data_IF_232648740343
#
_entry.id   IF_232648740343
#
_cell.length_a   1.000
_cell.length_b   1.000
_cell.length_c   1.000
_cell.angle_alpha   90.00
_cell.angle_beta   90.00
_cell.angle_gamma   90.00
#
_symmetry.space_group_name_H-M   'P 1'
#
loop_
_entity.id
_entity.type
_entity.pdbx_description
1 polymer ?
#
# COMPACT_ATOMS: atom_id res chain seq x y z
N UNK A 1 -9.69 33.30 7.15
CA UNK A 1 -8.26 33.49 7.04
C UNK A 1 -7.79 32.15 7.58
N UNK A 2 -7.96 31.42 6.32
CA UNK A 2 -6.70 30.38 6.67
C UNK A 2 -5.20 30.42 7.23
N UNK A 3 -5.25 29.63 8.57
CA UNK A 3 -4.29 29.53 9.43
C UNK A 3 -2.82 28.99 8.60
N UNK A 4 -1.92 30.10 8.89
CA UNK A 4 -0.60 29.57 7.85
C UNK A 4 -0.52 28.09 8.46
N UNK A 5 -0.48 27.55 7.36
CA UNK A 5 0.34 26.02 8.07
C UNK A 5 1.56 26.16 8.36
N UNK A 6 1.88 25.60 9.96
CA UNK A 6 3.38 25.38 10.68
C UNK A 6 3.78 24.58 10.15
N UNK A 7 4.90 24.83 8.91
CA UNK A 7 6.32 23.98 8.67
C UNK A 7 7.26 23.63 9.99
N UNK A 8 7.21 22.76 10.22
CA UNK A 8 8.56 22.00 11.48
C UNK A 8 10.12 21.37 10.81
N UNK A 9 10.61 21.83 11.02
CA UNK A 9 11.64 20.48 10.51
C UNK A 9 12.53 19.60 11.43
N UNK A 10 13.47 18.90 10.78
CA UNK A 10 14.58 17.92 11.68
C UNK A 10 15.88 18.34 10.76
N UNK A 11 16.92 17.87 11.38
CA UNK A 11 17.55 17.68 10.21
C UNK A 11 18.33 17.65 8.98
N UNK A 12 17.16 16.67 8.53
CA UNK A 12 17.39 16.03 7.55
C UNK A 12 16.18 16.15 6.48
N UNK A 13 14.75 16.88 7.40
CA UNK A 13 14.00 17.04 6.09
C UNK A 13 12.81 18.40 7.01
N UNK A 14 12.07 19.05 6.69
CA UNK A 14 11.11 19.77 6.58
C UNK A 14 9.74 19.10 6.47
N UNK A 15 8.71 18.88 7.42
CA UNK A 15 7.54 18.38 8.09
C UNK A 15 6.29 19.14 8.13
N UNK A 16 5.37 18.84 7.69
CA UNK A 16 3.81 19.42 8.16
C UNK A 16 3.07 18.73 7.53
N UNK A 17 2.09 18.89 9.24
CA UNK A 17 0.54 18.04 8.92
C UNK A 17 -0.65 18.53 7.74
N UNK A 18 -1.20 18.16 7.26
CA UNK A 18 -2.30 18.76 6.36
C UNK A 18 -3.06 19.45 7.23
N UNK A 19 -3.58 20.37 6.83
CA UNK A 19 -4.60 21.57 7.23
C UNK A 19 -5.87 20.56 8.31
N UNK A 20 -6.11 20.96 9.51
CA UNK A 20 -7.23 20.56 10.37
C UNK A 20 -8.62 20.11 9.80
N UNK A 21 -8.43 21.27 9.08
CA UNK A 21 -10.47 21.99 8.26
C UNK A 21 -9.78 21.76 6.99
N UNK A 22 -9.22 20.86 6.35
CA UNK A 22 -9.07 20.34 5.15
C UNK A 22 -9.19 19.28 4.50
N UNK A 23 -9.67 18.55 3.46
CA UNK A 23 -9.74 17.07 3.37
C UNK A 23 -9.36 16.23 3.92
N UNK A 24 -9.15 15.17 4.04
CA UNK A 24 -8.00 13.93 4.61
C UNK A 24 -7.37 13.98 3.19
N UNK A 25 -6.77 13.95 2.63
CA UNK A 25 -5.94 13.65 1.21
C UNK A 25 -5.09 12.44 1.57
N UNK A 26 -6.02 11.50 1.10
CA UNK A 26 -5.59 9.88 0.59
C UNK A 26 -4.78 9.63 -0.48
N UNK A 27 -4.42 10.63 -1.98
CA UNK A 27 -3.43 10.38 -2.27
C UNK A 27 -2.98 11.56 -3.12
N UNK A 28 -1.82 11.67 -3.57
CA UNK A 28 -0.96 12.71 -4.61
C UNK A 28 -0.39 11.83 -5.87
N UNK A 29 -0.36 12.81 -7.12
CA UNK A 29 0.37 13.01 -8.00
C UNK A 29 0.55 14.29 -8.58
N UNK A 30 2.05 14.79 -8.66
CA UNK A 30 2.45 15.84 -9.52
C UNK A 30 1.42 17.10 -8.50
N UNK A 31 1.28 18.14 -8.85
CA UNK A 31 0.74 19.39 -8.73
C UNK A 31 -1.05 18.30 -8.02
N UNK A 32 -1.66 17.39 -8.22
CA UNK A 32 -2.58 16.87 -7.73
C UNK A 32 -2.70 16.15 -6.74
N UNK A 33 -4.18 16.49 -5.95
CA UNK A 33 -4.64 15.45 -4.57
C UNK A 33 -6.07 15.21 -4.72
N UNK A 34 -6.56 14.04 -4.09
CA UNK A 34 -7.37 13.55 -3.99
C UNK A 34 -7.40 13.19 -2.54
N UNK A 35 -8.68 14.23 -2.06
CA UNK A 35 -8.88 13.28 -0.77
C UNK A 35 -10.63 12.92 -0.08
N UNK A 36 -11.20 13.54 0.66
CA UNK A 36 -12.61 13.51 1.07
C UNK A 36 -12.86 14.10 2.75
N UNK A 37 -13.94 14.39 3.22
CA UNK A 37 -14.27 14.72 4.05
C UNK A 37 -15.68 13.96 3.96
N UNK A 38 -16.49 14.14 5.49
CA UNK A 38 -17.65 13.81 5.66
C UNK A 38 -18.75 14.07 4.12
N UNK A 39 -19.13 12.60 3.57
CA UNK A 39 -19.72 13.19 2.14
C UNK A 39 -19.88 13.46 1.53
N UNK A 40 -18.22 13.92 1.18
CA UNK A 40 -17.70 14.17 -0.24
C UNK A 40 -16.30 14.02 -0.67
N UNK A 41 -16.19 14.05 -1.92
CA UNK A 41 -14.93 13.81 -2.06
C UNK A 41 -14.56 15.23 -2.94
N UNK A 42 -13.16 15.16 -2.82
CA UNK A 42 -12.58 16.34 -3.49
C UNK A 42 -11.04 16.30 -3.87
N UNK A 43 -11.05 17.32 -5.29
CA UNK A 43 -9.92 17.28 -5.95
C UNK A 43 -9.15 18.60 -6.36
N UNK A 44 -7.94 18.44 -5.78
CA UNK A 44 -7.44 19.80 -5.70
C UNK A 44 -6.32 19.43 -6.97
N UNK A 45 -5.91 20.41 -7.60
CA UNK A 45 -5.11 20.59 -9.13
C UNK A 45 -3.39 22.14 -8.47
N UNK A 46 -3.20 22.15 -7.16
CA UNK A 46 -2.33 23.09 -6.67
C UNK A 46 -1.60 22.20 -5.69
N UNK A 47 -1.57 21.74 -5.41
CA UNK A 47 -0.85 20.56 -4.28
C UNK A 47 -1.83 20.44 -2.47
N UNK A 48 -2.90 20.16 -2.73
CA UNK A 48 -4.03 20.95 -2.00
C UNK A 48 -4.01 21.82 -1.49
N UNK A 49 -4.00 22.52 -1.89
CA UNK A 49 -4.06 24.16 -1.22
C UNK A 49 -5.71 24.83 -2.04
N UNK A 50 -6.15 24.24 -2.97
CA UNK A 50 -7.46 24.68 -3.01
C UNK A 50 -8.50 23.66 -3.74
N UNK A 51 -9.51 23.47 -3.66
CA UNK A 51 -10.43 22.11 -3.94
C UNK A 51 -11.67 22.46 -4.75
N UNK A 52 -11.01 23.09 -6.07
CA UNK A 52 -12.38 23.79 -7.17
C UNK A 52 -13.05 22.31 -8.02
N UNK A 53 -12.80 21.07 -7.33
CA UNK A 53 -13.89 19.93 -7.79
C UNK A 53 -13.82 19.51 -6.63
N UNK A 54 -15.21 18.73 -6.61
CA UNK A 54 -15.79 18.45 -5.30
C UNK A 54 -17.63 17.78 -6.41
N UNK A 55 -17.62 16.49 -5.61
CA UNK A 55 -18.78 15.44 -5.65
C UNK A 55 -19.29 15.41 -4.27
N UNK A 56 -20.71 14.89 -4.24
CA UNK A 56 -21.82 14.71 -2.79
C UNK A 56 -21.10 13.04 -3.19
N UNK A 57 -20.61 12.60 -2.30
CA UNK A 57 -20.22 11.02 -1.97
C UNK A 57 -20.75 10.57 -0.71
N UNK A 58 -21.52 10.20 -0.32
CA UNK A 58 -22.06 9.52 0.74
C UNK A 58 -21.18 8.94 2.14
N UNK A 59 -20.45 7.60 1.13
CA UNK A 59 -19.79 6.81 1.23
C UNK A 59 -18.13 7.23 1.67
N UNK A 60 -17.99 8.66 1.64
CA UNK A 60 -16.96 8.96 1.90
C UNK A 60 -16.03 8.49 2.47
N UNK A 61 -16.41 8.59 3.94
CA UNK A 61 -15.48 8.22 5.13
C UNK A 61 -15.16 7.08 4.78
N UNK A 62 -15.21 6.02 4.00
CA UNK A 62 -15.48 4.42 3.82
C UNK A 62 -14.32 4.19 2.60
N UNK A 63 -13.81 5.34 2.15
CA UNK A 63 -12.79 5.25 1.55
C UNK A 63 -11.21 4.90 1.70
N UNK A 64 -10.87 3.78 1.07
CA UNK A 64 -9.57 2.89 1.46
C UNK A 64 -8.58 3.01 0.78
N UNK A 65 -8.57 3.34 -0.54
CA UNK A 65 -7.83 3.23 -1.64
C UNK A 65 -8.10 4.35 -3.23
N UNK A 66 -7.02 5.45 -2.93
CA UNK A 66 -7.12 6.10 -4.29
C UNK A 66 -5.88 6.67 -4.96
N UNK A 67 -5.97 6.15 -6.36
CA UNK A 67 -4.92 6.58 -7.07
C UNK A 67 -5.19 7.40 -8.24
N UNK A 68 -4.32 8.28 -8.61
CA UNK A 68 -3.94 9.41 -9.66
C UNK A 68 -3.61 8.87 -10.92
N UNK A 69 -4.31 8.66 -12.10
CA UNK A 69 -3.45 7.89 -12.72
C UNK A 69 -3.08 9.70 -13.78
N UNK A 70 -2.19 8.90 -14.72
CA UNK A 70 -0.89 10.26 -15.85
C UNK A 70 -2.27 10.60 -16.79
N UNK A 71 -2.97 10.00 -16.80
CA UNK A 71 -4.62 10.41 -18.47
C UNK A 71 -5.06 11.40 -17.43
N UNK A 72 -5.03 11.24 -15.97
CA UNK A 72 -5.76 11.93 -15.43
C UNK A 72 -7.41 11.92 -14.44
N UNK A 73 -7.45 10.40 -14.95
CA UNK A 73 -8.14 9.78 -14.35
C UNK A 73 -8.16 8.93 -12.67
N UNK A 74 -8.98 9.45 -11.85
CA UNK A 74 -8.71 8.82 -10.59
C UNK A 74 -9.97 7.69 -10.52
N UNK A 75 -8.91 6.72 -9.87
CA UNK A 75 -9.47 5.23 -9.41
C UNK A 75 -9.83 5.20 -7.78
N UNK A 76 -10.55 4.85 -7.33
CA UNK A 76 -10.65 5.06 -5.80
C UNK A 76 -11.71 3.93 -5.74
N UNK A 77 -11.37 3.53 -4.14
CA UNK A 77 -12.79 2.81 -3.39
C UNK A 77 -13.03 3.09 -2.21
N UNK A 78 -14.08 2.37 -2.10
CA UNK A 78 -14.37 2.09 -0.65
C UNK A 78 -14.55 0.71 -0.07
N UNK A 79 -14.50 0.20 1.19
CA UNK A 79 -14.32 -1.15 1.73
C UNK A 79 -14.46 -2.42 0.29
N UNK A 80 -15.69 -2.43 -0.29
CA UNK A 80 -16.07 -3.56 -1.49
C UNK A 80 -16.39 -2.68 -2.68
N UNK A 81 -16.50 -1.63 -2.82
CA UNK A 81 -16.73 -0.88 -3.84
C UNK A 81 -15.67 -0.27 -4.64
N UNK A 82 -15.45 -0.14 -6.02
CA UNK A 82 -14.41 0.54 -6.50
C UNK A 82 -15.47 1.13 -7.67
N UNK A 83 -14.54 2.74 -8.05
CA UNK A 83 -15.18 3.61 -8.56
C UNK A 83 -14.14 4.46 -9.84
N UNK A 84 -14.44 5.28 -10.60
CA UNK A 84 -13.79 6.13 -11.65
C UNK A 84 -14.41 7.42 -11.37
N UNK A 85 -13.70 8.25 -11.75
CA UNK A 85 -13.63 9.62 -12.49
C UNK A 85 -12.61 9.80 -13.40
N UNK A 86 -13.15 10.13 -15.22
CA UNK A 86 -12.64 10.75 -16.09
C UNK A 86 -12.23 12.23 -16.04
N UNK A 87 -13.35 12.56 -15.11
CA UNK A 87 -13.33 14.55 -15.82
C UNK A 87 -13.66 15.06 -14.34
N UNK A 88 -12.57 15.01 -13.10
CA UNK A 88 -12.32 15.93 -12.51
C UNK A 88 -13.41 15.71 -11.46
N UNK A 89 -13.91 14.67 -10.71
CA UNK A 89 -14.83 13.94 -10.26
C UNK A 89 -16.47 15.14 -10.87
N UNK A 90 -16.66 15.71 -11.86
CA UNK A 90 -18.01 15.88 -12.35
C UNK A 90 -19.05 15.01 -12.64
N UNK A 91 -18.17 13.05 -12.60
CA UNK A 91 -18.95 11.92 -12.97
C UNK A 91 -18.03 11.00 -11.90
N UNK A 92 -19.07 9.99 -11.39
CA UNK A 92 -18.52 9.26 -10.43
C UNK A 92 -19.08 7.70 -11.43
N UNK A 93 -18.47 7.30 -11.66
CA UNK A 93 -19.11 5.76 -12.19
C UNK A 93 -18.64 4.50 -10.77
N UNK A 94 -19.35 3.66 -10.61
CA UNK A 94 -18.67 2.34 -10.01
C UNK A 94 -18.68 1.63 -11.01
N UNK A 95 -17.48 1.02 -11.00
CA UNK A 95 -16.99 -1.00 -11.42
C UNK A 95 -16.71 -1.45 -10.88
N UNK A 96 -17.04 -2.80 -11.76
CA UNK A 96 -17.28 -4.23 -10.98
C UNK A 96 -16.01 -4.30 -11.95
N UNK A 97 -15.18 -5.03 -11.04
CA UNK A 97 -14.37 -5.80 -11.20
C UNK A 97 -14.23 -6.98 -12.09
N UNK A 98 -13.34 -7.87 -12.77
CA UNK A 98 -13.65 -8.87 -13.70
C UNK A 98 -12.55 -10.21 -13.28
N UNK A 99 -12.81 -10.95 -12.82
CA UNK A 99 -11.94 -12.72 -12.66
C UNK A 99 -11.23 -12.72 -14.09
N UNK A 100 -10.77 -13.41 -14.41
CA UNK A 100 -9.10 -13.36 -15.08
C UNK A 100 -9.57 -13.72 -16.42
N UNK A 101 -11.01 -14.84 -16.10
CA UNK A 101 -11.64 -14.85 -17.51
C UNK A 101 -12.33 -14.16 -18.01
N UNK A 102 -12.65 -13.05 -17.44
CA UNK A 102 -13.39 -11.50 -18.09
C UNK A 102 -14.83 -11.57 -17.26
N UNK A 103 -15.46 -12.74 -16.95
CA UNK A 103 -16.71 -12.32 -16.21
C UNK A 103 -16.69 -11.17 -14.95
N UNK A 104 -18.25 -11.09 -14.46
CA UNK A 104 -17.79 -9.86 -13.39
C UNK A 104 -17.19 -10.78 -11.62
N UNK A 105 -16.71 -10.00 -11.30
CA UNK A 105 -15.97 -10.26 -9.78
C UNK A 105 -17.02 -9.81 -8.57
N UNK A 106 -17.92 -10.43 -8.12
CA UNK A 106 -18.92 -9.97 -7.36
C UNK A 106 -18.19 -10.45 -5.79
N UNK A 107 -18.00 -9.19 -5.26
CA UNK A 107 -17.43 -9.45 -3.77
C UNK A 107 -19.10 -10.37 -2.59
N UNK A 108 -18.75 -10.99 -1.60
CA UNK A 108 -19.19 -11.65 -1.05
C UNK A 108 -20.49 -11.01 -0.56
N UNK A 109 -21.93 -11.63 -0.26
CA UNK A 109 -22.92 -11.20 1.05
C UNK A 109 -22.12 -11.12 2.20
N UNK A 110 -21.76 -10.29 3.22
CA UNK A 110 -21.06 -10.20 4.04
C UNK A 110 -22.15 -10.34 5.31
N UNK A 111 -21.71 -11.04 6.09
CA UNK A 111 -22.74 -11.93 7.69
C UNK A 111 -22.53 -10.58 8.51
N UNK A 112 -22.01 -9.59 8.56
CA UNK A 112 -21.90 -8.29 9.05
C UNK A 112 -21.72 -7.31 7.71
N UNK A 113 -22.80 -6.45 7.40
CA UNK A 113 -23.21 -5.19 6.23
C UNK A 113 -21.71 -3.80 7.06
N UNK A 114 -21.66 -4.04 8.13
CA UNK A 114 -20.57 -3.28 8.78
C UNK A 114 -19.13 -3.54 9.00
N UNK A 115 -18.55 -5.14 8.30
CA UNK A 115 -18.06 -5.60 7.99
C UNK A 115 -17.57 -6.16 6.53
N UNK A 116 -17.67 -5.58 5.96
CA UNK A 116 -18.03 -6.22 4.19
C UNK A 116 -16.64 -6.80 3.97
N UNK A 117 -15.33 -6.70 4.36
CA UNK A 117 -14.15 -6.73 3.78
C UNK A 117 -13.61 -5.49 3.01
N UNK A 118 -12.42 -5.38 3.07
CA UNK A 118 -11.26 -4.32 2.21
C UNK A 118 -10.65 -5.05 1.40
N UNK A 119 -11.74 -5.08 0.66
CA UNK A 119 -11.06 -5.78 -0.86
C UNK A 119 -10.56 -4.99 -1.86
N UNK A 120 -10.15 -3.24 -1.06
CA UNK A 120 -9.09 -2.47 -2.47
C UNK A 120 -8.31 -1.73 -1.47
N UNK A 121 -8.37 -2.15 -0.22
CA UNK A 121 -7.40 -1.02 0.73
C UNK A 121 -5.65 -1.31 0.16
N UNK A 122 -4.93 -0.49 0.39
CA UNK A 122 -3.15 -0.73 -0.06
C UNK A 122 -3.01 -0.27 1.12
N UNK A 123 -1.80 -0.73 1.37
CA UNK A 123 -0.75 -0.49 2.47
C UNK A 123 0.42 0.42 1.85
N UNK A 124 0.55 0.15 0.53
CA UNK A 124 1.52 1.15 0.13
C UNK A 124 1.30 1.92 -0.99
N UNK A 125 1.93 3.58 -0.94
CA UNK A 125 0.90 4.78 -1.80
C UNK A 125 1.58 4.55 -3.12
N UNK A 126 2.56 3.46 -3.16
CA UNK A 126 2.62 3.61 -5.25
C UNK A 126 1.96 2.53 -6.00
N UNK A 127 1.16 2.43 -6.28
CA UNK A 127 0.50 1.40 -7.16
C UNK A 127 0.34 1.64 -9.02
N UNK A 128 1.25 2.22 -9.34
CA UNK A 128 0.80 2.32 -10.86
C UNK A 128 2.46 2.78 -11.42
N UNK A 129 2.89 2.17 -12.59
CA UNK A 129 4.22 2.53 -13.06
C UNK A 129 4.00 2.41 -14.69
N UNK A 130 4.73 3.24 -15.13
CA UNK A 130 5.02 3.05 -16.90
C UNK A 130 5.41 1.31 -17.05
N UNK A 131 4.95 0.52 -18.17
CA UNK A 131 5.05 -0.83 -19.03
C UNK A 131 4.78 -0.89 -19.89
N UNK A 132 6.69 -0.47 -20.73
CA UNK A 132 6.34 -0.55 -21.89
C UNK A 132 5.21 0.66 -22.87
N UNK A 133 5.49 1.50 -21.76
CA UNK A 133 4.56 3.15 -22.76
C UNK A 133 3.13 3.09 -22.34
N UNK A 134 2.74 1.67 -21.45
CA UNK A 134 1.62 2.01 -20.99
C UNK A 134 1.51 2.09 -19.62
N UNK A 135 0.69 2.82 -18.83
CA UNK A 135 0.54 2.89 -17.32
C UNK A 135 -0.51 2.04 -16.85
N UNK A 136 0.64 1.27 -16.10
CA UNK A 136 -0.65 -0.28 -15.82
C UNK A 136 -0.51 0.39 -13.92
N UNK A 137 -1.95 0.12 -13.27
CA UNK A 137 -2.06 0.22 -12.02
C UNK A 137 -2.09 -1.16 -11.57
N UNK A 138 -1.29 -1.73 -10.37
CA UNK A 138 -1.25 -2.96 -9.99
C UNK A 138 -1.34 -2.71 -8.40
N UNK A 139 -1.90 -3.40 -7.91
CA UNK A 139 -2.35 -3.36 -6.60
C UNK A 139 -2.87 -4.79 -5.44
N UNK A 140 -2.16 -5.18 -4.54
CA UNK A 140 -2.73 -6.14 -3.40
C UNK A 140 -4.06 -5.71 -2.63
N UNK A 141 -4.65 -6.52 -2.03
CA UNK A 141 -5.64 -5.65 -0.51
C UNK A 141 -4.58 -6.16 0.56
N UNK A 142 -4.62 -5.28 1.37
CA UNK A 142 -4.31 -5.06 3.15
C UNK A 142 -5.30 -5.65 3.57
N UNK A 143 -6.16 -6.77 3.54
CA UNK A 143 -7.40 -7.13 4.30
C UNK A 143 -7.63 -7.87 5.32
N UNK A 144 -8.35 -8.08 5.74
CA UNK A 144 -8.55 -9.34 7.11
C UNK A 144 -8.21 -8.66 8.42
N UNK A 145 -8.57 -7.88 8.62
CA UNK A 145 -8.19 -6.28 9.34
C UNK A 145 -9.51 -5.83 9.93
N UNK A 146 -9.44 -4.74 9.90
CA UNK A 146 -10.84 -4.10 10.81
C UNK A 146 -11.93 -4.31 10.11
N UNK A 147 -11.78 -4.11 8.57
CA UNK A 147 -12.86 -3.95 7.83
C UNK A 147 -13.80 -4.96 7.94
N UNK A 148 -13.37 -6.42 8.04
CA UNK A 148 -13.95 -7.95 7.60
C UNK A 148 -12.97 -8.73 7.35
N UNK A 149 -13.49 -9.89 6.65
CA UNK A 149 -12.74 -10.81 5.72
C UNK A 149 -13.15 -10.72 4.20
N UNK A 150 -12.35 -10.66 3.09
CA UNK A 150 -12.60 -10.92 1.87
C UNK A 150 -11.69 -11.48 1.58
N UNK A 151 -11.55 -12.13 0.18
CA UNK A 151 -10.80 -13.07 -0.38
C UNK A 151 -9.37 -11.98 -0.63
N UNK A 152 -8.56 -12.76 -0.62
CA UNK A 152 -7.12 -11.57 -0.93
C UNK A 152 -6.55 -12.19 -2.43
N UNK A 153 -6.35 -10.62 -3.21
CA UNK A 153 -6.43 -10.67 -4.55
C UNK A 153 -4.87 -9.83 -4.94
N UNK A 154 -4.47 -10.02 -6.01
CA UNK A 154 -4.01 -8.44 -6.44
C UNK A 154 -4.25 -7.92 -7.74
N UNK A 155 -4.95 -7.11 -8.07
CA UNK A 155 -5.71 -6.45 -8.92
C UNK A 155 -4.91 -5.81 -10.17
N UNK A 156 -5.43 -5.38 -11.20
CA UNK A 156 -5.01 -4.66 -12.49
C UNK A 156 -5.84 -4.22 -13.14
N UNK A 157 -4.83 -2.72 -13.80
CA UNK A 157 -5.80 -1.77 -14.82
C UNK A 157 -4.53 -1.55 -16.05
N UNK A 158 -5.02 -1.97 -17.41
CA UNK A 158 -3.73 -1.23 -18.40
C UNK A 158 -4.56 -0.12 -18.92
N UNK A 159 -5.72 0.29 -19.01
CA UNK A 159 -6.53 1.11 -19.78
C UNK A 159 -7.17 2.22 -18.71
N UNK A 160 -6.66 2.94 -18.39
CA UNK A 160 -6.48 4.44 -17.48
C UNK A 160 -7.94 3.77 -16.17
N UNK A 161 -7.94 2.52 -15.71
CA UNK A 161 -8.95 2.15 -14.65
C UNK A 161 -10.13 1.79 -15.33
N UNK A 162 -10.25 1.99 -16.63
CA UNK A 162 -11.46 1.80 -17.17
C UNK A 162 -12.16 0.36 -16.89
N UNK A 163 -11.44 -0.43 -17.01
CA UNK A 163 -11.13 -2.01 -16.90
C UNK A 163 -10.36 -2.14 -16.07
N UNK A 164 -10.94 -2.93 -14.59
CA UNK A 164 -10.05 -3.65 -13.40
C UNK A 164 -10.55 -5.08 -13.61
N UNK A 165 -9.12 -6.04 -13.73
CA UNK A 165 -9.33 -7.36 -13.17
C UNK A 165 -8.69 -8.26 -12.30
N UNK A 166 -8.90 -9.48 -11.86
CA UNK A 166 -7.89 -9.84 -11.07
C UNK A 166 -6.81 -10.64 -11.38
N UNK A 167 -5.63 -9.85 -10.96
CA UNK A 167 -3.90 -10.65 -11.63
C UNK A 167 -3.66 -12.19 -11.26
N UNK A 168 -4.52 -12.20 -9.95
CA UNK A 168 -3.85 -13.57 -8.50
C UNK A 168 -5.20 -13.55 -8.14
N UNK A 169 -5.73 -14.92 -7.65
CA UNK A 169 -6.34 -14.97 -6.81
C UNK A 169 -5.32 -15.87 -5.66
N UNK A 170 -5.30 -15.56 -4.70
CA UNK A 170 -5.25 -16.57 -3.23
C UNK A 170 -5.77 -17.71 -2.96
N UNK A 171 -5.78 -18.68 -2.28
CA UNK A 171 -6.72 -19.60 -2.01
C UNK A 171 -7.29 -19.12 -0.82
N UNK A 172 -8.35 -19.98 -0.35
CA UNK A 172 -9.21 -20.06 0.53
C UNK A 172 -8.32 -20.44 2.21
N UNK A 173 -8.13 -19.22 2.80
CA UNK A 173 -7.66 -19.07 4.32
C UNK A 173 -8.53 -19.58 5.19
N UNK A 174 -8.57 -20.55 6.08
CA UNK A 174 -9.29 -21.41 6.95
C UNK A 174 -9.41 -20.04 7.98
N UNK A 175 -8.70 -19.27 8.49
CA UNK A 175 -8.25 -18.51 9.79
C UNK A 175 -8.90 -16.80 9.66
N UNK A 176 -9.42 -16.44 7.88
CA UNK A 176 -9.71 -15.71 8.11
C UNK A 176 -10.75 -15.86 6.99
N UNK A 177 -12.43 -16.69 7.93
CA UNK A 177 -13.41 -16.82 6.97
C UNK A 177 -14.13 -15.43 7.66
N UNK A 178 -15.88 -15.14 7.11
CA UNK A 178 -16.29 -14.37 6.86
C UNK A 178 -17.54 -14.58 8.27
N UNK A 179 -17.23 -14.42 9.71
CA UNK A 179 -17.97 -14.47 10.53
C UNK A 179 -18.61 -13.42 11.12
N UNK A 180 -18.62 -12.14 10.43
CA UNK A 180 -19.29 -11.34 10.69
C UNK A 180 -18.58 -9.97 11.74
N UNK A 181 -17.06 -10.57 12.41
CA UNK A 181 -16.61 -9.91 13.08
C UNK A 181 -15.30 -9.16 12.48
N UNK A 182 -14.51 -8.04 12.54
CA UNK A 182 -13.84 -7.37 11.99
C UNK A 182 -12.71 -8.67 12.20
N UNK A 183 -12.21 -8.55 10.65
CA UNK A 183 -11.15 -9.10 10.43
C UNK A 183 -11.48 -10.96 9.73
N UNK A 184 -12.23 -11.34 10.35
CA UNK A 184 -12.92 -12.39 9.82
C UNK A 184 -12.25 -13.56 10.88
N UNK A 185 -12.55 -14.43 10.92
CA UNK A 185 -12.05 -15.85 12.10
C UNK A 185 -12.02 -17.05 11.48
N UNK A 186 -12.01 -18.24 11.99
CA UNK A 186 -11.90 -19.60 12.24
C UNK A 186 -12.79 -20.23 11.47
N UNK A 187 -14.20 -19.53 11.62
CA UNK A 187 -15.81 -19.93 11.59
C UNK A 187 -16.17 -19.20 10.52
N UNK A 188 -17.48 -19.13 9.99
CA UNK A 188 -18.42 -18.61 8.91
C UNK A 188 -18.48 -18.78 7.37
N UNK A 189 -18.13 -18.58 6.58
CA UNK A 189 -17.91 -18.43 5.07
C UNK A 189 -16.26 -17.95 4.82
N UNK A 190 -16.05 -19.07 3.66
CA UNK A 190 -14.69 -19.34 3.41
C UNK A 190 -14.60 -18.68 2.17
N UNK A 191 -14.06 -18.01 2.05
CA UNK A 191 -12.96 -16.99 0.88
C UNK A 191 -11.79 -17.26 0.37
N UNK A 192 -11.79 -16.87 -0.93
CA UNK A 192 -11.18 -17.07 -1.58
C UNK A 192 -10.92 -18.18 -3.08
N UNK A 193 -9.89 -18.42 -3.74
CA UNK A 193 -9.96 -19.20 -4.94
C UNK A 193 -9.82 -20.84 -4.13
N UNK A 194 -10.87 -21.47 -4.21
CA UNK A 194 -10.81 -22.85 -3.72
C UNK A 194 -9.76 -23.68 -4.55
N UNK A 195 -9.19 -23.39 -5.60
CA UNK A 195 -8.04 -23.96 -6.80
C UNK A 195 -6.87 -23.85 -6.02
N UNK A 196 -6.71 -22.48 -5.71
CA UNK A 196 -5.20 -22.28 -5.46
C UNK A 196 -5.09 -22.40 -4.07
N UNK A 197 -4.00 -23.41 -3.45
CA UNK A 197 -3.49 -24.07 -2.25
C UNK A 197 -2.65 -22.61 -1.50
N UNK A 198 -2.36 -21.97 -2.31
CA UNK A 198 -1.43 -20.81 -1.64
C UNK A 198 -2.45 -19.94 -0.90
N UNK A 199 -2.12 -19.76 0.39
CA UNK A 199 -2.90 -18.93 1.34
C UNK A 199 -2.48 -17.82 2.02
N UNK A 200 -2.75 -16.53 2.23
CA UNK A 200 -1.94 -15.53 3.14
C UNK A 200 -3.24 -14.68 3.60
N UNK A 201 -2.89 -14.20 4.53
CA UNK A 201 -3.89 -13.14 5.42
C UNK A 201 -4.34 -12.18 4.38
N UNK A 202 -2.94 -11.54 4.04
CA UNK A 202 -3.34 -10.33 2.97
C UNK A 202 -2.11 -9.59 2.21
N UNK A 203 -2.06 -8.76 1.13
CA UNK A 203 -0.73 -8.53 0.44
C UNK A 203 -0.41 -7.31 1.49
N UNK A 204 1.00 -7.23 1.62
CA UNK A 204 1.72 -6.48 1.68
C UNK A 204 2.35 -5.16 0.50
N UNK A 205 2.60 -5.62 -0.20
CA UNK A 205 2.98 -4.66 -1.51
C UNK A 205 2.86 -5.56 -2.83
N UNK A 206 2.53 -4.54 -3.78
CA UNK A 206 3.23 -4.60 -5.07
C UNK A 206 4.60 -3.96 -5.45
N UNK A 207 5.15 -3.96 -6.48
CA UNK A 207 6.45 -3.49 -7.08
C UNK A 207 6.49 -3.97 -8.66
N UNK A 208 6.76 -3.13 -9.04
CA UNK A 208 7.63 -3.16 -10.33
C UNK A 208 9.31 -3.22 -10.67
N UNK A 209 9.35 -4.30 -11.28
CA UNK A 209 11.17 -4.27 -11.77
C UNK A 209 11.59 -3.59 -13.18
N UNK A 210 11.65 -2.86 -13.19
CA UNK A 210 11.37 -2.30 -15.33
C UNK A 210 13.14 -3.16 -15.60
N UNK A 211 13.76 -3.80 -15.14
CA UNK A 211 14.89 -4.28 -15.88
C UNK A 211 14.33 -5.67 -15.98
N UNK A 212 13.45 -6.49 -15.63
CA UNK A 212 13.08 -7.55 -15.66
C UNK A 212 11.57 -7.75 -16.29
N UNK A 213 11.08 -6.41 -16.61
CA UNK A 213 9.94 -6.17 -17.53
C UNK A 213 8.74 -7.30 -16.12
N UNK A 214 9.20 -7.42 -14.76
CA UNK A 214 8.03 -8.37 -14.03
C UNK A 214 7.82 -7.30 -12.57
N UNK A 215 6.95 -7.88 -12.13
CA UNK A 215 5.93 -7.23 -10.55
C UNK A 215 6.47 -8.19 -9.74
N UNK A 216 6.75 -7.73 -8.65
CA UNK A 216 6.86 -8.51 -7.26
C UNK A 216 5.73 -8.14 -6.34
N UNK A 217 5.19 -8.94 -5.61
CA UNK A 217 4.26 -8.93 -4.33
C UNK A 217 4.71 -9.89 -3.52
N UNK A 218 4.45 -9.17 -1.88
CA UNK A 218 5.09 -9.51 -0.89
C UNK A 218 3.34 -10.25 0.29
N UNK A 219 3.78 -10.91 0.76
CA UNK A 219 2.36 -11.11 1.64
C UNK A 219 2.73 -11.71 3.27
N UNK A 220 1.85 -11.66 3.69
CA UNK A 220 1.73 -11.84 5.37
C UNK A 220 -0.16 -12.40 5.66
N UNK A 221 0.41 -12.65 7.00
CA UNK A 221 0.98 -12.57 7.73
C UNK A 221 1.31 -13.66 9.58
N UNK A 222 1.18 -14.32 8.95
CA UNK A 222 1.41 -15.61 9.83
C UNK A 222 2.11 -17.01 9.67
N UNK A 223 2.70 -17.98 10.55
CA UNK A 223 3.05 -19.54 10.27
C UNK A 223 1.82 -19.87 10.62
N UNK A 224 0.90 -20.88 9.37
CA UNK A 224 0.16 -21.94 9.98
C UNK A 224 0.22 -23.60 10.02
N UNK A 225 -0.83 -23.95 10.33
CA UNK A 225 -0.36 -25.50 10.38
C UNK A 225 -0.16 -25.69 8.64
N UNK A 226 -1.10 -25.38 7.45
CA UNK A 226 -1.40 -25.51 6.24
C UNK A 226 -0.31 -24.86 5.65
N UNK A 227 0.55 -23.75 6.17
CA UNK A 227 1.28 -23.54 5.59
C UNK A 227 1.93 -22.08 5.87
N UNK A 228 2.78 -21.78 5.62
CA UNK A 228 3.45 -20.01 5.29
C UNK A 228 2.48 -19.44 4.92
N UNK A 229 2.52 -17.78 5.27
CA UNK A 229 1.70 -16.68 4.28
C UNK A 229 2.41 -16.02 4.55
N UNK A 230 3.59 -15.98 4.41
CA UNK A 230 4.47 -14.90 4.09
C UNK A 230 5.00 -15.66 2.34
N UNK A 231 4.59 -14.77 1.40
CA UNK A 231 5.51 -15.60 0.22
C UNK A 231 5.91 -14.15 -0.44
N UNK A 232 6.83 -14.16 -1.26
CA UNK A 232 7.51 -13.70 -2.47
C UNK A 232 6.71 -14.35 -3.91
N UNK A 233 6.34 -13.32 -4.39
CA UNK A 233 5.94 -13.76 -6.11
C UNK A 233 6.10 -13.04 -7.10
N UNK A 234 6.46 -13.45 -8.23
CA UNK A 234 7.16 -12.75 -9.52
C UNK A 234 5.82 -12.82 -10.40
N UNK A 235 5.54 -12.07 -10.99
CA UNK A 235 4.45 -11.79 -12.48
C UNK A 235 5.13 -11.24 -13.59
N UNK A 236 4.62 -12.40 -14.18
CA UNK A 236 5.11 -11.58 -15.55
C UNK A 236 3.44 -11.51 -16.44
N UNK A 237 3.31 -10.31 -17.51
CA UNK A 237 2.29 -9.72 -17.91
C UNK A 237 2.47 -10.19 -19.81
N UNK A 238 1.70 -10.69 -19.84
CA UNK A 238 1.42 -11.08 -21.22
C UNK A 238 0.50 -10.19 -22.01
N UNK A 239 0.69 -8.86 -22.17
CA UNK A 239 -0.33 -7.84 -22.98
C UNK A 239 -1.02 -8.39 -24.30
N UNK A 240 -0.45 -9.25 -24.95
CA UNK A 240 -1.15 -9.68 -26.33
C UNK A 240 -2.23 -10.77 -25.76
N UNK A 241 -2.26 -11.38 -24.79
CA UNK A 241 -3.02 -12.36 -24.50
C UNK A 241 -3.89 -11.86 -23.20
N UNK A 242 -3.15 -10.93 -22.77
CA UNK A 242 -3.99 -10.03 -21.74
C UNK A 242 -4.19 -11.31 -19.87
N UNK A 243 -3.35 -11.57 -19.98
CA UNK A 243 -2.54 -12.65 -19.29
C UNK A 243 -1.66 -12.67 -17.90
N UNK A 244 -1.69 -13.19 -16.46
CA UNK A 244 -0.79 -13.25 -15.97
C UNK A 244 0.07 -14.16 -15.68
N UNK A 245 1.34 -14.61 -15.52
CA UNK A 245 1.82 -15.90 -15.04
C UNK A 245 2.39 -15.23 -13.62
N UNK A 246 2.12 -15.63 -12.83
CA UNK A 246 2.87 -15.65 -11.53
C UNK A 246 2.92 -16.92 -10.53
N UNK A 247 4.19 -16.74 -9.81
CA UNK A 247 5.01 -17.49 -9.22
C UNK A 247 4.85 -17.09 -7.88
N UNK A 248 4.31 -18.11 -7.05
CA UNK A 248 5.90 -17.65 -5.52
C UNK A 248 7.06 -18.18 -5.91
N UNK A 249 7.92 -17.88 -5.37
CA UNK A 249 9.49 -18.28 -5.54
C UNK A 249 9.98 -18.14 -4.25
N UNK A 250 9.07 -17.20 -2.91
CA UNK A 250 9.48 -17.41 -2.17
C UNK A 250 8.59 -17.90 -0.74
N UNK A 251 8.90 -18.90 0.43
CA UNK A 251 7.56 -18.91 1.45
C UNK A 251 8.45 -19.01 2.50
N UNK A 252 7.86 -18.66 3.42
CA UNK A 252 8.98 -18.90 4.83
C UNK A 252 8.35 -18.20 5.69
N UNK A 253 8.70 -18.33 7.64
CA UNK A 253 8.15 -17.97 8.31
C UNK A 253 8.10 -16.22 8.51
N UNK A 254 7.17 -16.15 9.15
CA UNK A 254 7.01 -14.50 9.75
C UNK A 254 7.81 -14.13 10.08
N UNK A 255 8.81 -14.56 11.16
CA UNK A 255 10.23 -14.09 11.55
C UNK A 255 11.38 -13.51 10.77
N UNK A 256 11.64 -13.88 9.28
CA UNK A 256 12.14 -14.05 8.35
C UNK A 256 12.37 -12.60 8.03
N UNK A 257 13.29 -11.92 7.20
CA UNK A 257 13.38 -11.20 6.25
C UNK A 257 12.50 -10.90 5.05
N UNK A 258 11.68 -11.94 4.79
CA UNK A 258 10.71 -11.75 3.49
C UNK A 258 9.93 -11.55 3.75
N UNK A 259 9.37 -11.31 5.18
CA UNK A 259 8.09 -10.47 5.58
C UNK A 259 8.23 -9.11 5.68
N UNK A 260 8.06 -8.41 4.27
CA UNK A 260 8.50 -7.36 4.32
C UNK A 260 6.94 -6.53 3.73
N UNK A 261 7.69 -4.98 3.71
CA UNK A 261 6.85 -4.00 2.51
C UNK A 261 7.77 -3.06 2.00
N UNK A 262 7.46 -2.25 1.53
CA UNK A 262 7.88 -1.27 0.71
C UNK A 262 9.11 -1.51 -0.31
N UNK A 263 8.86 -2.22 -1.16
CA UNK A 263 9.39 -3.45 -2.18
C UNK A 263 9.96 -1.89 -3.15
N UNK A 264 11.55 -1.89 -3.55
CA UNK A 264 11.75 -0.95 -4.52
C UNK A 264 12.48 -1.26 -4.98
N UNK A 265 12.71 -1.14 -6.96
CA UNK A 265 13.41 -1.06 -7.74
C UNK A 265 14.40 0.19 -8.19
N UNK A 266 15.41 0.18 -7.43
CA UNK A 266 16.37 1.44 -8.08
C UNK A 266 17.72 1.11 -8.57
N UNK A 267 18.27 1.40 -10.14
CA UNK A 267 20.04 1.23 -10.13
C UNK A 267 19.51 -0.56 -10.58
N UNK A 268 18.47 -1.04 -10.99
CA UNK A 268 18.69 -2.37 -10.98
C UNK A 268 18.90 -3.01 -9.90
N UNK A 269 18.99 -2.53 -8.92
CA UNK A 269 18.99 -3.73 -7.65
C UNK A 269 17.17 -3.54 -6.62
N UNK A 270 17.59 -4.87 -5.90
CA UNK A 270 16.00 -5.22 -5.39
C UNK A 270 16.68 -4.02 -3.79
N UNK A 271 15.21 -3.56 -3.37
CA UNK A 271 15.39 -2.88 -1.71
C UNK A 271 14.14 -3.24 -1.53
N UNK A 272 13.90 -3.76 0.02
CA UNK A 272 12.68 -4.11 1.00
C UNK A 272 12.72 -3.82 2.19
N UNK A 273 11.82 -3.48 3.17
CA UNK A 273 11.86 -3.67 4.78
C UNK A 273 11.21 -4.34 5.17
N UNK A 274 11.80 -5.43 6.25
CA UNK A 274 11.05 -6.08 6.83
C UNK A 274 10.55 -5.70 7.93
N UNK A 275 8.91 -6.45 7.95
CA UNK A 275 7.98 -6.58 9.19
C UNK A 275 8.23 -7.21 9.93
N UNK A 276 9.74 -8.46 9.86
CA UNK A 276 9.28 -9.22 10.98
C UNK A 276 9.16 -9.31 12.54
N UNK A 277 8.19 -9.71 12.74
CA UNK A 277 7.61 -9.26 14.71
C UNK A 277 7.03 -11.09 15.22
N UNK A 278 7.78 -12.12 14.69
CA UNK A 278 7.76 -13.11 15.90
C UNK A 278 8.61 -13.30 16.77
N UNK A 279 8.87 -14.43 17.56
CA UNK A 279 9.65 -14.61 18.61
C UNK A 279 11.26 -14.60 17.88
N UNK A 280 12.23 -14.05 18.71
CA UNK A 280 13.42 -13.92 18.80
C UNK A 280 14.14 -15.19 18.25
N UNK A 281 15.15 -15.21 17.04
CA UNK A 281 16.10 -14.28 16.68
C UNK A 281 15.60 -13.21 15.74
N UNK A 282 15.39 -12.23 15.57
CA UNK A 282 14.79 -11.10 14.56
C UNK A 282 15.19 -11.38 13.15
N UNK A 283 15.13 -11.08 12.21
CA UNK A 283 15.48 -11.01 10.70
C UNK A 283 14.93 -10.02 10.50
N UNK A 284 15.14 -8.60 10.29
CA UNK A 284 14.34 -7.67 10.58
C UNK A 284 15.88 -6.26 9.93
N UNK A 285 15.19 -5.50 8.96
CA UNK A 285 15.65 -4.03 8.83
C UNK A 285 15.52 -3.86 6.96
N UNK A 286 16.00 -3.08 7.00
CA UNK A 286 16.19 -2.38 5.14
C UNK A 286 17.10 -3.01 4.65
N UNK A 287 16.80 -4.20 3.66
CA UNK A 287 17.62 -5.06 2.84
C UNK A 287 18.08 -4.54 1.21
N UNK A 288 19.27 -5.05 1.00
CA UNK A 288 19.34 -5.21 -0.83
C UNK A 288 20.04 -6.13 -1.31
N UNK A 289 19.74 -6.75 -2.47
CA UNK A 289 20.09 -7.91 -3.51
C UNK A 289 19.94 -7.70 -4.94
N UNK A 290 20.68 -7.88 -5.84
CA UNK A 290 20.35 -8.44 -6.96
C UNK A 290 18.71 -8.99 -7.12
N UNK A 291 18.16 -8.82 -7.99
CA UNK A 291 16.97 -9.37 -7.77
C UNK A 291 16.66 -10.79 -8.37
N UNK A 292 17.90 -11.37 -9.30
CA UNK A 292 17.96 -12.67 -9.53
C UNK A 292 18.30 -13.37 -8.19
N UNK A 293 19.19 -12.80 -7.13
CA UNK A 293 19.63 -13.58 -5.72
C UNK A 293 18.65 -13.27 -4.49
N UNK A 294 17.35 -12.62 -4.47
CA UNK A 294 16.25 -12.96 -3.70
C UNK A 294 16.21 -14.22 -3.42
N UNK A 295 16.37 -14.97 -3.43
CA UNK A 295 16.66 -16.42 -3.09
C UNK A 295 17.51 -17.11 -1.79
N UNK A 296 18.91 -16.51 -2.29
CA UNK A 296 19.59 -16.84 -1.32
C UNK A 296 20.13 -15.85 -0.38
N UNK A 297 19.47 -16.21 0.72
CA UNK A 297 19.75 -14.98 2.26
C UNK A 297 20.85 -14.43 2.29
N UNK A 298 22.37 -15.36 2.21
CA UNK A 298 23.85 -15.02 2.38
C UNK A 298 23.85 -13.71 0.99
N UNK A 299 23.64 -13.85 0.38
CA UNK A 299 23.56 -12.30 -0.57
C UNK A 299 22.66 -11.02 -0.43
N UNK A 300 22.11 -10.75 0.58
CA UNK A 300 21.81 -10.32 1.01
C UNK A 300 22.39 -9.25 2.20
N UNK A 301 22.26 -7.85 1.70
CA UNK A 301 22.80 -7.03 2.19
C UNK A 301 21.87 -6.37 3.34
N UNK A 302 22.34 -6.37 4.64
CA UNK A 302 21.59 -5.56 5.66
C UNK A 302 22.07 -3.97 5.75
N UNK A 303 21.43 -2.77 4.90
CA UNK A 303 21.72 -1.79 4.84
C UNK A 303 21.58 -1.14 6.11
N UNK A 304 20.77 -0.96 7.14
CA UNK A 304 19.62 -0.30 8.50
C UNK A 304 19.59 -1.88 9.36
N UNK A 305 18.97 -1.64 10.21
CA UNK A 305 18.54 -2.49 11.53
C UNK A 305 17.84 -1.03 12.60
N UNK A 306 16.58 -0.63 12.31
CA UNK A 306 16.11 0.11 13.46
C UNK A 306 16.03 -0.72 14.61
N UNK A 307 16.10 -2.00 15.02
CA UNK A 307 16.19 -2.79 15.94
C UNK A 307 14.53 -3.23 16.07
N UNK A 308 13.68 -3.33 15.66
CA UNK A 308 11.67 -3.22 15.91
C UNK A 308 11.37 -2.98 13.99
N UNK A 309 10.26 -4.30 14.36
CA UNK A 309 9.66 -4.19 13.10
C UNK A 309 9.17 -2.90 12.19
N UNK A 310 9.41 -2.72 10.79
CA UNK A 310 8.85 -2.08 9.96
C UNK A 310 9.09 -2.43 8.58
N UNK A 311 7.37 -1.90 8.00
CA UNK A 311 6.35 -2.12 7.29
C UNK A 311 6.69 -1.27 5.92
N UNK A 312 6.85 0.16 6.05
CA UNK A 312 6.79 0.88 4.53
C UNK A 312 7.80 1.71 4.66
N UNK A 313 8.45 1.63 3.37
CA UNK A 313 9.15 2.24 3.01
C UNK A 313 9.27 3.15 1.31
N UNK A 314 9.38 4.30 1.20
CA UNK A 314 9.75 4.47 -0.78
C UNK A 314 11.08 5.08 -0.51
N UNK A 315 11.46 4.78 -1.93
CA UNK A 315 12.96 5.09 -2.29
C UNK A 315 12.36 6.29 -3.52
N UNK A 316 12.93 7.45 -3.43
CA UNK A 316 12.65 8.25 -4.65
C UNK A 316 14.28 9.35 -4.89
N UNK A 317 14.92 9.36 -6.21
CA UNK A 317 15.66 10.18 -5.92
C UNK A 317 16.96 10.27 -4.97
N UNK A 318 17.32 9.01 -4.64
CA UNK A 318 17.85 8.82 -3.88
C UNK A 318 18.33 8.84 -2.69
N UNK A 319 16.57 9.86 -2.05
CA UNK A 319 16.29 9.44 -0.87
C UNK A 319 15.53 7.84 -0.26
N UNK A 320 15.95 7.37 0.53
CA UNK A 320 15.61 6.22 1.44
C UNK A 320 14.50 7.21 2.44
N UNK A 321 13.12 6.61 2.53
CA UNK A 321 12.23 7.29 3.65
C UNK A 321 11.23 5.92 3.81
N UNK A 322 11.23 5.66 5.46
CA UNK A 322 10.76 4.77 5.93
C UNK A 322 10.42 4.88 7.14
N UNK A 323 9.11 3.91 7.44
CA UNK A 323 8.63 4.08 8.93
C UNK A 323 9.34 3.24 10.29
N UNK A 324 9.40 4.06 11.23
CA UNK A 324 8.92 3.48 12.21
C UNK A 324 7.85 2.87 12.23
N UNK A 325 6.78 1.39 12.80
CA UNK A 325 5.66 1.17 12.77
C UNK A 325 5.27 1.26 14.62
N UNK A 326 4.50 1.53 14.89
CA UNK A 326 3.59 1.42 16.48
C UNK A 326 2.84 0.11 16.36
N UNK A 327 2.53 -1.37 16.83
CA UNK A 327 3.14 -0.95 18.07
C UNK A 327 4.78 -0.98 18.44
N UNK A 328 5.34 -1.81 17.74
CA UNK A 328 6.56 -2.59 18.46
C UNK A 328 7.86 -1.09 18.17
N UNK A 329 7.63 -0.42 17.41
CA UNK A 329 8.51 0.69 17.66
C UNK A 329 8.46 1.78 19.11
N UNK A 330 9.43 2.03 19.88
CA UNK A 330 9.50 2.68 20.77
C UNK A 330 9.32 4.33 20.81
N UNK A 331 9.54 4.74 19.59
CA UNK A 331 9.26 6.29 18.83
C UNK A 331 7.35 6.07 19.02
N UNK A 332 7.36 7.55 19.02
CA UNK A 332 5.80 8.09 19.04
C UNK A 332 5.47 8.09 17.89
N UNK A 333 6.35 8.74 16.53
CA UNK A 333 5.99 9.15 15.22
C UNK A 333 7.39 9.13 14.54
N UNK A 334 7.58 7.66 14.26
CA UNK A 334 9.60 7.39 14.28
C UNK A 334 9.33 7.46 12.64
N UNK A 335 10.24 7.97 11.71
CA UNK A 335 10.93 7.76 10.60
C UNK A 335 12.35 7.38 10.75
N UNK A 336 12.55 6.78 9.71
CA UNK A 336 13.91 6.58 9.57
C UNK A 336 14.54 6.98 8.02
N UNK A 337 15.59 7.89 7.67
CA UNK A 337 15.92 8.74 6.50
C UNK A 337 17.41 8.56 6.44
N UNK A 338 17.39 8.02 4.96
CA UNK A 338 19.20 8.75 4.28
C UNK A 338 18.98 9.21 2.88
N UNK A 339 19.36 10.59 3.24
CA UNK A 339 19.45 11.46 2.01
C UNK A 339 20.98 11.20 0.69
N UNK A 340 21.52 10.27 1.12
CA UNK A 340 22.50 9.50 0.20
C UNK A 340 23.05 8.39 -0.07
N UNK A 341 21.54 7.68 -0.59
CA UNK A 341 21.19 6.61 -1.33
C UNK A 341 21.70 5.38 -0.26
N UNK A 342 21.39 5.66 0.87
CA UNK A 342 21.64 4.51 1.71
C UNK A 342 23.23 4.68 2.52
N UNK A 343 23.89 5.53 2.29
CA UNK A 343 25.11 5.63 2.98
C UNK A 343 25.38 6.06 4.22
N UNK A 344 24.35 6.59 4.49
CA UNK A 344 24.05 6.84 6.07
C UNK A 344 22.71 7.17 6.48
N UNK A 345 22.61 7.28 7.89
CA UNK A 345 21.10 6.59 8.16
C UNK A 345 21.07 7.73 9.60
N UNK A 346 19.57 8.34 9.35
CA UNK A 346 18.89 9.16 10.42
C UNK A 346 17.66 8.47 10.75
N UNK A 347 17.15 8.25 12.21
CA UNK A 347 16.52 8.15 12.52
C UNK A 347 15.68 9.54 13.57
N UNK A 348 14.33 9.52 13.28
CA UNK A 348 13.90 10.63 13.96
C UNK A 348 12.39 10.31 14.30
N UNK A 349 12.45 11.10 15.85
CA UNK A 349 10.67 10.97 16.76
C UNK A 349 10.19 12.36 16.51
N UNK A 350 9.46 12.36 15.72
CA UNK A 350 8.12 13.16 15.96
C UNK A 350 6.89 13.70 17.07
N UNK A 351 7.72 13.38 18.02
CA UNK A 351 7.27 12.90 19.37
C UNK A 351 5.81 14.10 19.60
N UNK A 352 6.37 15.38 19.17
CA UNK A 352 4.79 16.35 19.16
C UNK A 352 3.50 15.72 18.27
N UNK A 353 3.59 14.75 17.47
CA UNK A 353 2.22 14.44 16.45
C UNK A 353 1.22 13.40 17.71
N UNK A 354 2.58 12.68 18.65
CA UNK A 354 1.86 11.63 19.48
C UNK A 354 2.59 10.28 18.90
N UNK A 355 1.82 9.25 19.50
CA UNK A 355 2.02 8.00 19.29
C UNK A 355 0.94 7.51 17.98
N UNK A 356 2.01 7.63 16.61
CA UNK A 356 1.49 7.57 15.43
C UNK A 356 2.44 6.81 14.57
N UNK A 357 1.94 5.56 13.43
CA UNK A 357 2.27 4.49 12.71
C UNK A 357 2.24 5.75 11.40
N UNK A 358 3.48 6.19 10.36
CA UNK A 358 3.94 6.42 9.65
C UNK A 358 3.50 4.99 8.80
N UNK A 359 2.64 5.66 7.20
CA UNK A 359 2.00 4.11 6.28
C UNK A 359 2.03 5.07 4.74
N UNK A 360 1.73 4.17 3.93
CA UNK A 360 0.92 4.26 2.78
C UNK A 360 2.25 5.37 2.55
N UNK A 361 3.38 5.26 2.39
CA UNK A 361 4.43 6.86 2.04
C UNK A 361 3.65 6.86 0.01
N UNK A 362 3.50 7.90 -0.64
CA UNK A 362 3.31 8.49 -1.57
C UNK A 362 4.73 9.10 -2.62
N UNK A 363 4.97 8.96 -3.43
CA UNK A 363 6.01 10.47 -3.83
C UNK A 363 5.86 11.68 -4.06
N UNK A 364 6.81 12.21 -4.46
CA UNK A 364 6.89 13.68 -4.02
C UNK A 364 5.80 14.38 -5.08
N UNK A 365 5.10 15.44 -4.59
CA UNK A 365 4.07 16.45 -5.36
C UNK A 365 5.03 16.79 -6.01
N UNK A 366 4.66 17.72 -7.03
CA UNK A 366 5.36 18.98 -7.79
C UNK A 366 6.34 20.23 -6.78
N UNK A 367 5.90 19.93 -6.05
CA UNK A 367 6.81 20.82 -4.59
C UNK A 367 7.68 20.19 -3.86
N UNK A 368 7.65 18.38 -4.12
CA UNK A 368 8.82 17.81 -3.45
C UNK A 368 8.54 17.09 -2.05
N UNK A 369 7.21 17.70 -1.82
CA UNK A 369 6.68 16.93 -0.48
C UNK A 369 6.05 15.19 -1.11
N UNK A 370 7.09 14.02 -0.13
CA UNK A 370 6.14 13.12 -0.29
C UNK A 370 4.89 13.29 1.27
N UNK A 371 4.18 12.26 0.75
CA UNK A 371 2.66 12.68 1.71
C UNK A 371 2.87 10.95 1.58
N UNK A 372 2.56 10.84 3.89
CA UNK A 372 2.39 9.95 4.22
C UNK A 372 1.21 9.95 5.33
N UNK A 373 0.65 8.74 4.91
CA UNK A 373 -0.46 8.37 6.21
C UNK A 373 -0.20 8.18 7.73
N UNK A 374 -0.55 8.85 8.79
CA UNK A 374 -0.52 8.77 9.90
C UNK A 374 -1.46 7.50 10.68
N UNK A 375 -1.02 6.65 11.11
CA UNK A 375 -2.59 5.62 11.39
C UNK A 375 -2.40 5.67 13.14
N UNK A 376 -3.19 5.52 13.93
CA UNK A 376 -3.23 5.13 15.42
C UNK A 376 -3.58 3.82 15.43
N UNK A 377 -1.92 3.03 15.91
CA UNK A 377 -1.53 1.72 15.58
C UNK A 377 -0.79 1.57 14.12
N UNK A 378 -1.29 0.44 13.54
CA UNK A 378 -1.16 -0.30 12.15
C UNK A 378 -2.06 0.46 11.16
N UNK A 379 -3.43 0.54 11.49
CA UNK A 379 -4.32 0.44 10.78
C UNK A 379 -5.23 1.89 10.50
N UNK A 380 -6.19 2.51 11.74
CA UNK A 380 -6.83 3.43 11.61
C UNK A 380 -6.40 4.68 11.23
N UNK A 381 -6.77 5.42 10.26
CA UNK A 381 -6.24 6.17 9.89
C UNK A 381 -6.57 7.59 11.01
N UNK A 382 -5.39 8.57 11.31
CA UNK A 382 -5.59 9.58 11.95
C UNK A 382 -5.66 10.69 11.04
N UNK A 383 -4.04 11.10 10.61
CA UNK A 383 -3.77 12.43 10.09
C UNK A 383 -2.60 11.83 8.69
N UNK A 384 -2.60 13.03 7.85
CA UNK A 384 -1.80 12.96 7.04
C UNK A 384 -0.31 13.61 7.09
N UNK A 385 0.47 13.73 7.02
CA UNK A 385 1.88 14.07 7.11
C UNK A 385 2.41 14.28 6.16
N UNK A 386 3.51 15.80 5.25
CA UNK A 386 4.09 15.56 4.25
C UNK A 386 5.53 16.04 5.07
N UNK A 387 6.52 15.23 4.31
CA UNK A 387 7.74 15.34 3.86
C UNK A 387 8.39 15.09 3.03
N UNK A 388 9.63 16.98 3.07
CA UNK A 388 10.09 17.09 1.98
C UNK A 388 11.60 17.02 2.20
N UNK A 389 12.73 16.40 1.69
CA UNK A 389 13.86 16.65 2.22
C UNK A 389 14.83 17.64 1.82
N UNK A 390 15.84 17.99 3.29
CA UNK A 390 16.68 19.00 2.92
C UNK A 390 17.88 18.76 2.36
N UNK A 391 17.51 17.87 0.89
CA UNK A 391 18.75 17.87 -0.12
C UNK A 391 19.50 18.96 -0.90
#
# INVERSE_FOLDING_TARGET
>A
MASEQQISSTEHFWYRLQPADGPYIDSQRDNRAFGYTDGKIHLSEDCGRTWPHRAVFPNAKNITFSCILKNGNIVFSTRSKLFLSKNNLKTVKQITVKNADGSDYIPHKPQNPDCPGWYFHTLPGINSWDVNGVEMLVWGNYCNVLGGASPVNIYYSVDGGETVKIAYAFGQDPYFRDNGSEGGGPTGTLLGDPRNPVICRHTHTVAYNPVENAFYSCTGDGDRKEGFECHWLRGTYDAKQDKWDWKVIISDHLNSNYKAGGISFVDGQLYWISDSNGPEPYDRGIFRCAPADIGDRKKHTLLFNPGVESGAMIIQDGVFLASHCGPASPLKCGFIISLDGGRTWAQHDLKELGTRSPTRLHEKNSEGWFRCDLRTGWIKQAEVLFIKPKC
#
